data_IF_835057990589
#
_entry.id   IF_835057990589
#
_cell.length_a   1.000
_cell.length_b   1.000
_cell.length_c   1.000
_cell.angle_alpha   90.00
_cell.angle_beta   90.00
_cell.angle_gamma   90.00
#
_symmetry.space_group_name_H-M   'P 1'
#
loop_
_entity.id
_entity.type
_entity.pdbx_description
1 polymer ?
#
# COMPACT_ATOMS: atom_id res chain seq x y z
N UNK A 1 -4.55 -19.18 7.31
CA UNK A 1 -4.83 -17.42 7.40
C UNK A 1 -3.85 -17.26 6.51
N UNK A 2 -4.20 -15.90 5.60
CA UNK A 2 -3.37 -15.33 4.84
C UNK A 2 -2.83 -13.70 5.29
N UNK A 3 -1.53 -13.58 5.36
CA UNK A 3 -1.00 -12.23 5.74
C UNK A 3 -1.75 -10.52 4.77
N UNK A 4 -2.11 -9.96 5.80
CA UNK A 4 -1.85 -8.60 5.32
C UNK A 4 -1.10 -8.14 5.09
N UNK A 5 -0.46 -7.15 3.80
CA UNK A 5 0.31 -6.96 3.27
C UNK A 5 0.02 -5.53 2.62
N UNK A 6 1.16 -4.62 3.64
CA UNK A 6 0.99 -3.24 2.96
C UNK A 6 1.96 -3.01 1.85
N UNK A 7 1.91 -2.91 0.40
CA UNK A 7 2.65 -1.85 -0.46
C UNK A 7 2.48 -0.85 -0.66
N UNK A 8 3.62 -0.13 -0.81
CA UNK A 8 3.42 1.62 -0.23
C UNK A 8 4.55 2.14 -1.49
N UNK A 9 4.34 3.24 -2.24
CA UNK A 9 5.25 3.79 -2.91
C UNK A 9 5.34 5.25 -1.91
N UNK A 10 6.77 5.96 -1.64
CA UNK A 10 7.10 6.53 -0.38
C UNK A 10 8.28 7.68 -0.70
N UNK A 11 7.89 8.97 -0.58
CA UNK A 11 8.90 9.81 -0.66
C UNK A 11 9.80 9.87 0.18
N UNK A 12 11.09 10.66 0.41
CA UNK A 12 11.82 10.58 1.44
C UNK A 12 11.32 10.99 2.98
N UNK A 13 9.96 12.28 2.47
CA UNK A 13 10.01 12.52 3.98
C UNK A 13 8.10 11.79 4.07
N UNK A 14 7.85 10.54 3.17
CA UNK A 14 7.07 9.79 3.60
C UNK A 14 5.70 10.25 3.21
N UNK A 15 5.41 10.79 1.72
CA UNK A 15 4.66 11.32 1.17
C UNK A 15 4.10 10.11 -0.09
N UNK A 16 2.82 9.39 0.36
CA UNK A 16 2.33 8.80 -0.37
C UNK A 16 0.86 9.09 -1.54
N UNK A 17 0.38 10.35 -1.42
CA UNK A 17 -0.37 11.07 -1.78
C UNK A 17 0.33 10.81 -3.81
N UNK A 18 -1.10 10.76 -4.86
CA UNK A 18 -0.98 10.37 -6.13
C UNK A 18 0.64 10.14 -6.44
N UNK A 19 1.19 8.82 -6.61
CA UNK A 19 2.32 8.72 -7.35
C UNK A 19 2.50 8.64 -8.68
N UNK A 20 1.47 8.15 -9.36
CA UNK A 20 0.97 7.56 -10.52
C UNK A 20 1.15 8.73 -11.25
N UNK A 21 0.35 9.47 -11.08
CA UNK A 21 -0.51 10.70 -12.00
C UNK A 21 -1.14 12.17 -11.97
N UNK A 22 -0.56 13.01 -12.56
CA UNK A 22 -1.06 14.51 -12.00
C UNK A 22 -2.43 14.77 -11.58
N UNK A 23 -3.74 13.89 -11.84
CA UNK A 23 -5.02 14.22 -11.83
C UNK A 23 -5.26 12.71 -11.03
N UNK A 24 -4.21 12.20 -10.03
CA UNK A 24 -4.84 11.21 -9.20
C UNK A 24 -5.13 11.01 -8.03
N UNK A 25 -4.80 11.90 -7.52
CA UNK A 25 -5.22 12.56 -6.12
C UNK A 25 -4.84 13.89 -6.17
N UNK A 26 -5.79 15.18 -6.78
CA UNK A 26 -5.37 16.36 -5.91
C UNK A 26 -6.09 17.04 -4.71
N UNK A 27 -6.81 15.83 -3.83
CA UNK A 27 -7.04 16.53 -2.71
C UNK A 27 -6.09 16.88 -1.60
N UNK A 28 -6.73 18.13 -1.00
CA UNK A 28 -5.98 18.85 -0.23
C UNK A 28 -4.99 19.93 -0.79
N UNK A 29 -5.44 20.01 -2.17
CA UNK A 29 -4.54 21.38 -3.04
C UNK A 29 -3.27 20.54 -3.58
N UNK A 30 -3.16 19.06 -3.65
CA UNK A 30 -1.59 18.71 -3.56
C UNK A 30 -1.08 18.88 -5.09
N UNK A 31 -0.29 19.19 -5.56
CA UNK A 31 0.53 19.63 -7.08
C UNK A 31 1.42 18.91 -8.18
N UNK A 32 1.79 17.48 -6.77
CA UNK A 32 2.94 16.71 -7.22
C UNK A 32 2.77 15.64 -7.79
N UNK A 33 1.32 15.85 -8.29
CA UNK A 33 0.97 13.97 -8.61
C UNK A 33 1.97 13.41 -10.11
N UNK A 34 1.85 12.07 -9.80
CA UNK A 34 3.29 11.71 -10.79
C UNK A 34 5.08 11.93 -10.50
N UNK A 35 4.94 11.68 -9.31
CA UNK A 35 6.48 12.04 -8.63
C UNK A 35 6.99 10.91 -8.94
N UNK A 36 6.39 9.83 -8.45
CA UNK A 36 7.06 8.08 -9.31
C UNK A 36 7.40 7.52 -10.32
N UNK A 37 6.88 8.46 -11.29
CA UNK A 37 7.17 8.35 -13.35
C UNK A 37 8.65 8.39 -13.52
N UNK A 38 9.37 9.24 -13.04
CA UNK A 38 10.72 9.68 -13.56
C UNK A 38 11.72 8.38 -12.37
N UNK A 39 11.42 7.93 -11.68
CA UNK A 39 12.11 6.99 -10.70
C UNK A 39 11.41 5.65 -10.77
N UNK A 40 10.15 5.18 -11.77
CA UNK A 40 10.39 3.67 -11.66
C UNK A 40 10.89 3.40 -12.61
N UNK A 41 11.67 2.27 -12.73
CA UNK A 41 12.68 1.37 -13.38
C UNK A 41 12.13 -0.25 -13.71
N UNK A 42 13.47 -0.64 -14.61
CA UNK A 42 13.15 -2.61 -14.43
C UNK A 42 12.92 -2.98 -13.32
N UNK A 43 13.83 -2.63 -12.24
CA UNK A 43 13.95 -3.32 -11.03
C UNK A 43 12.73 -3.03 -10.07
N UNK A 44 12.28 -1.54 -10.15
CA UNK A 44 11.06 -1.46 -9.20
C UNK A 44 9.21 -2.09 -9.75
N UNK A 45 9.62 -2.20 -11.02
CA UNK A 45 8.75 -3.41 -12.22
C UNK A 45 8.63 -4.65 -11.88
N UNK A 46 9.75 -5.26 -11.26
CA UNK A 46 10.32 -6.84 -11.47
C UNK A 46 9.60 -6.79 -10.05
N UNK A 47 10.18 -6.13 -8.69
CA UNK A 47 9.50 -6.44 -7.45
C UNK A 47 8.08 -5.71 -7.06
N UNK A 48 7.18 -5.14 -8.35
CA UNK A 48 6.11 -4.86 -8.09
C UNK A 48 5.15 -6.52 -8.54
N UNK A 49 5.57 -7.11 -9.91
CA UNK A 49 5.53 -8.62 -10.05
C UNK A 49 5.87 -9.43 -9.15
N UNK A 50 6.72 -9.42 -8.15
CA UNK A 50 6.75 -10.37 -7.19
C UNK A 50 5.61 -10.61 -6.19
N UNK A 51 5.75 -8.70 -6.06
CA UNK A 51 4.89 -8.61 -5.07
C UNK A 51 2.97 -9.30 -5.52
N UNK A 52 2.56 -8.89 -6.80
CA UNK A 52 1.36 -9.76 -6.95
C UNK A 52 1.18 -10.36 -7.23
N UNK A 53 2.48 -11.52 -7.82
CA UNK A 53 2.14 -13.24 -7.83
C UNK A 53 1.33 -13.87 -6.60
N UNK A 54 1.73 -13.14 -5.29
CA UNK A 54 1.90 -13.51 -3.83
C UNK A 54 0.02 -13.28 -4.03
N UNK A 55 -0.33 -12.45 -4.18
CA UNK A 55 -1.60 -11.76 -4.21
C UNK A 55 -2.67 -13.04 -4.30
N UNK A 56 -3.94 -13.03 -3.74
CA UNK A 56 -5.15 -14.03 -3.56
C UNK A 56 -6.41 -12.93 -3.82
N UNK A 57 -6.26 -11.65 -3.34
CA UNK A 57 -7.01 -11.10 -2.71
C UNK A 57 -6.73 -9.57 -2.26
N UNK A 58 -7.33 -8.67 -2.61
CA UNK A 58 -7.14 -6.99 -2.81
C UNK A 58 -7.88 -6.42 -1.49
N UNK A 59 -7.46 -5.77 -1.05
CA UNK A 59 -8.12 -4.61 0.37
C UNK A 59 -7.85 -3.32 -0.10
N UNK A 60 -9.00 -2.74 -0.51
CA UNK A 60 -8.60 -0.79 -1.55
C UNK A 60 -9.45 -0.51 -0.47
N UNK A 61 -8.75 0.68 -0.07
CA UNK A 61 -9.67 2.20 0.29
C UNK A 61 -10.54 2.76 -0.90
N UNK A 62 -11.46 3.43 -0.72
CA UNK A 62 -12.67 3.82 -1.86
C UNK A 62 -11.52 4.56 -3.14
N UNK A 63 -10.72 5.78 -2.74
CA UNK A 63 -10.30 6.56 -4.01
C UNK A 63 -9.37 5.77 -4.37
N UNK A 64 -8.43 4.20 -3.81
CA UNK A 64 -7.78 3.57 -4.90
C UNK A 64 -8.51 2.49 -5.53
N UNK A 65 -9.66 2.25 -4.73
CA UNK A 65 -10.44 1.16 -5.96
C UNK A 65 -10.95 2.11 -7.47
N UNK A 66 -11.29 3.44 -6.93
CA UNK A 66 -11.89 4.13 -7.67
C UNK A 66 -11.32 4.78 -9.61
N UNK A 67 -9.76 4.96 -8.78
CA UNK A 67 -8.24 5.29 -9.60
C UNK A 67 -8.35 3.62 -10.50
N UNK A 68 -8.04 2.91 -10.01
CA UNK A 68 -7.79 1.14 -10.26
C UNK A 68 -8.94 0.85 -11.62
N UNK A 69 -10.28 0.60 -11.06
CA UNK A 69 -11.15 0.39 -11.65
C UNK A 69 -11.55 1.36 -12.72
N UNK A 70 -11.19 2.26 -13.20
CA UNK A 70 -11.35 3.27 -14.24
C UNK A 70 -9.58 2.85 -15.13
N UNK A 71 -8.96 2.35 -14.88
CA UNK A 71 -7.42 2.07 -15.41
C UNK A 71 -7.22 0.68 -15.60
N UNK A 72 -7.65 0.20 -15.06
CA UNK A 72 -6.88 -1.12 -14.81
C UNK A 72 -8.19 -2.26 -15.85
N UNK A 73 -9.35 -2.00 -15.62
CA UNK A 73 -10.01 -2.55 -16.74
C UNK A 73 -9.43 -2.76 -18.17
N UNK A 74 -9.02 -1.64 -18.65
CA UNK A 74 -8.34 -1.51 -20.02
C UNK A 74 -7.65 -1.76 -20.43
N UNK A 75 -6.68 -2.15 -19.21
CA UNK A 75 -4.98 -2.72 -19.36
C UNK A 75 -5.95 -4.69 -19.96
N UNK A 76 -5.54 -4.68 -21.61
CA UNK A 76 -5.74 -6.07 -21.85
C UNK A 76 -4.88 -7.20 -22.02
N UNK A 77 -3.62 -6.34 -22.31
CA UNK A 77 -2.34 -6.90 -22.25
C UNK A 77 -2.68 -8.88 -21.52
N UNK A 78 -2.39 -9.65 -22.02
CA UNK A 78 -2.38 -11.01 -21.35
C UNK A 78 -1.14 -11.38 -20.71
N UNK A 79 -0.19 -10.40 -21.37
CA UNK A 79 1.55 -10.67 -20.94
C UNK A 79 1.65 -9.85 -19.39
N UNK A 80 0.42 -9.28 -19.16
CA UNK A 80 0.98 -8.14 -17.96
C UNK A 80 0.72 -8.77 -16.54
N UNK A 81 1.53 -9.00 -15.21
CA UNK A 81 1.06 -10.09 -14.72
C UNK A 81 0.16 -9.03 -13.84
N UNK A 82 0.52 -7.61 -13.94
CA UNK A 82 -0.38 -6.74 -12.95
C UNK A 82 -1.87 -6.93 -13.08
N UNK A 83 -2.28 -5.93 -14.73
CA UNK A 83 -3.41 -5.92 -15.11
C UNK A 83 -4.10 -7.89 -14.94
N UNK A 84 -3.49 -8.90 -14.93
CA UNK A 84 -4.12 -10.20 -14.97
C UNK A 84 -4.38 -10.27 -13.56
N UNK A 85 -3.95 -10.03 -12.57
CA UNK A 85 -4.23 -10.10 -11.32
C UNK A 85 -5.01 -9.38 -10.56
N UNK A 86 -5.06 -8.31 -10.83
CA UNK A 86 -6.09 -6.92 -10.37
C UNK A 86 -7.43 -7.59 -11.37
N UNK A 87 -7.79 -7.73 -12.80
CA UNK A 87 -8.60 -8.23 -12.91
C UNK A 87 -9.39 -9.33 -12.87
N UNK A 88 -8.52 -10.40 -12.25
CA UNK A 88 -9.32 -11.34 -11.56
C UNK A 88 -9.91 -11.80 -10.67
N UNK A 89 -8.61 -11.16 -9.81
CA UNK A 89 -9.24 -11.67 -8.02
C UNK A 89 -9.94 -10.64 -7.01
N UNK A 90 -10.58 -11.20 -6.52
CA UNK A 90 -11.00 -10.65 -5.26
C UNK A 90 -11.06 -9.03 -4.81
N UNK A 91 -11.51 -8.57 -4.69
CA UNK A 91 -11.21 -6.72 -4.45
C UNK A 91 -12.17 -6.06 -3.17
N UNK A 92 -11.65 -6.14 -2.37
CA UNK A 92 -12.69 -6.03 -0.56
C UNK A 92 -12.42 -4.63 -0.51
N UNK A 93 -13.24 -3.63 -1.04
CA UNK A 93 -13.24 -1.90 -0.98
C UNK A 93 -14.23 -1.43 0.21
N UNK A 94 -13.09 -0.94 1.14
CA UNK A 94 -13.85 -0.07 2.51
C UNK A 94 -13.85 0.83 1.76
N UNK A 95 -15.44 0.87 2.40
CA UNK A 95 -15.61 2.43 2.09
C UNK A 95 -16.86 3.03 2.67
N UNK A 96 -17.19 3.45 3.19
CA UNK A 96 -18.87 3.92 4.43
C UNK A 96 -19.86 4.72 3.05
N UNK A 97 -18.95 5.09 1.86
CA UNK A 97 -19.77 5.90 1.14
C UNK A 97 -20.24 5.45 0.07
N UNK A 98 -19.72 4.81 -0.22
CA UNK A 98 -20.07 3.77 -1.75
C UNK A 98 -21.22 3.00 -1.54
N UNK A 99 -22.27 3.83 -2.77
CA UNK A 99 -23.24 2.53 -2.67
C UNK A 99 -23.14 1.40 -3.22
N UNK A 100 -22.33 0.89 -4.41
CA UNK A 100 -22.03 -0.01 -5.17
C UNK A 100 -20.63 0.36 -5.48
N UNK A 101 -20.25 -1.14 -5.72
CA UNK A 101 -18.61 -1.57 -6.48
C UNK A 101 -19.19 -2.04 -7.94
N UNK A 102 -18.77 -1.62 -9.28
CA UNK A 102 -19.03 -2.26 -10.47
C UNK A 102 -17.32 -2.90 -11.14
N UNK A 103 -16.50 -2.40 -10.92
CA UNK A 103 -15.34 -3.85 -10.98
C UNK A 103 -15.71 -5.24 -10.76
N UNK A 104 -15.78 -5.81 -11.85
CA UNK A 104 -15.62 -7.26 -12.22
C UNK A 104 -14.76 -7.70 -10.42
N UNK A 105 -15.40 -8.94 -9.57
CA UNK A 105 -14.93 -9.57 -8.79
C UNK A 105 -15.23 -8.55 -7.30
N UNK A 106 -15.44 -7.19 -7.16
CA UNK A 106 -15.44 -6.65 -6.05
C UNK A 106 -16.59 -6.60 -5.10
N UNK A 107 -16.16 -6.30 -3.79
CA UNK A 107 -17.44 -6.16 -2.81
C UNK A 107 -16.86 -5.16 -2.13
N UNK A 108 -18.14 -4.21 -1.15
CA UNK A 108 -17.91 -3.46 -0.31
C UNK A 108 -17.63 -4.68 1.15
N UNK A 109 -16.86 -3.29 2.11
CA UNK A 109 -16.55 -3.51 3.43
C UNK A 109 -16.95 -2.61 3.73
N UNK A 110 -17.83 -2.57 5.10
CA UNK A 110 -18.36 -1.32 5.41
C UNK A 110 -17.52 -1.37 7.10
N UNK A 111 -17.18 -1.92 7.52
CA UNK A 111 -16.42 -2.02 8.61
C UNK A 111 -15.16 -2.75 8.51
N UNK A 112 -14.16 -2.20 8.38
CA UNK A 112 -12.70 -2.89 7.96
C UNK A 112 -12.16 -3.55 9.09
N UNK A 113 -12.26 -3.10 10.35
CA UNK A 113 -11.44 -3.13 11.39
C UNK A 113 -12.24 -4.47 12.05
N UNK A 114 -13.29 -5.03 12.18
CA UNK A 114 -13.77 -6.18 12.45
C UNK A 114 -13.98 -7.24 11.16
N UNK A 115 -13.97 -6.69 9.84
CA UNK A 115 -13.86 -7.73 8.93
C UNK A 115 -12.39 -8.37 8.56
N UNK A 116 -11.01 -7.53 8.37
CA UNK A 116 -9.81 -8.20 8.49
C UNK A 116 -9.71 -9.77 8.63
N UNK A 117 -9.91 -10.02 9.84
CA UNK A 117 -9.52 -11.16 10.38
C UNK A 117 -10.26 -12.06 9.39
N UNK A 118 -11.69 -12.02 9.94
CA UNK A 118 -11.89 -13.27 8.63
C UNK A 118 -12.22 -13.17 7.09
N UNK A 119 -11.22 -12.42 6.68
CA UNK A 119 -10.84 -11.94 5.27
C UNK A 119 -9.70 -12.42 5.22
N UNK A 120 -9.17 -12.22 6.06
CA UNK A 120 -7.27 -13.53 6.65
C UNK A 120 -7.52 -14.67 6.08
N UNK A 121 -8.84 -15.15 7.54
CA UNK A 121 -9.25 -16.92 6.89
C UNK A 121 -9.59 -17.67 5.87
N UNK A 122 -9.83 -16.53 5.28
CA UNK A 122 -10.63 -16.74 3.35
C UNK A 122 -9.70 -17.32 2.32
N UNK A 123 -8.27 -16.68 2.80
CA UNK A 123 -7.09 -16.53 1.99
C UNK A 123 -5.87 -17.45 2.35
N UNK A 124 -5.04 -18.40 1.44
CA UNK A 124 -4.11 -18.76 1.90
C UNK A 124 -3.14 -18.32 2.14
N UNK A 125 -2.25 -17.21 1.35
CA UNK A 125 -1.25 -16.68 0.87
C UNK A 125 -1.31 -14.65 1.41
N UNK A 126 -1.81 -14.13 1.00
CA UNK A 126 -1.68 -12.92 1.19
C UNK A 126 -2.88 -12.23 0.37
N UNK A 127 -3.73 -11.13 1.44
CA UNK A 127 -4.31 -10.36 1.31
C UNK A 127 -3.82 -8.74 0.92
N UNK A 128 -3.75 -8.39 -0.11
CA UNK A 128 -2.63 -6.85 -0.34
C UNK A 128 -3.30 -6.15 -0.23
N UNK A 129 -2.78 -4.87 0.32
CA UNK A 129 -3.30 -2.97 0.28
C UNK A 129 -2.01 -2.40 -0.45
N UNK A 130 -2.82 -2.20 -1.39
CA UNK A 130 -2.19 -1.01 -2.60
C UNK A 130 -2.80 0.48 -2.43
N UNK A 131 -1.81 1.32 -1.19
CA UNK A 131 -2.17 2.99 -0.93
C UNK A 131 -3.38 2.61 -0.70
N UNK A 132 -4.20 4.34 -0.84
CA UNK A 132 -5.32 4.43 0.01
C UNK A 132 -4.84 4.68 1.73
N UNK A 133 -4.33 6.21 1.44
CA UNK A 133 -3.75 7.20 2.84
C UNK A 133 -4.93 6.55 3.73
N UNK A 134 -6.47 7.07 4.02
CA UNK A 134 -6.94 6.67 4.78
C UNK A 134 -7.59 5.35 5.22
N UNK A 135 -7.14 4.33 4.44
CA UNK A 135 -7.59 2.76 4.76
C UNK A 135 -5.99 2.89 5.67
N UNK A 136 -5.00 2.94 5.08
CA UNK A 136 -3.63 2.81 5.57
C UNK A 136 -3.48 3.35 7.19
N UNK A 137 -3.87 4.84 7.25
CA UNK A 137 -4.43 4.75 8.46
C UNK A 137 -5.09 4.30 9.78
N UNK A 138 -6.25 3.53 9.27
CA UNK A 138 -7.05 2.94 10.19
C UNK A 138 -6.33 1.51 10.19
N UNK A 139 -5.58 0.96 9.20
CA UNK A 139 -5.10 -0.11 9.49
C UNK A 139 -3.97 0.02 10.40
N UNK A 140 -3.10 0.93 10.38
CA UNK A 140 -1.84 1.48 11.13
C UNK A 140 -2.78 1.19 12.48
N UNK A 141 -3.39 2.34 13.16
CA UNK A 141 -4.29 2.92 14.26
C UNK A 141 -4.89 1.71 14.98
N UNK A 142 -5.16 0.54 14.50
CA UNK A 142 -5.71 -1.27 14.62
C UNK A 142 -4.81 -2.04 14.97
N UNK A 143 -3.56 -1.34 14.17
CA UNK A 143 -1.97 -2.72 14.27
C UNK A 143 -2.52 -4.08 13.45
N UNK A 144 -3.52 -3.98 12.18
CA UNK A 144 -3.68 -5.12 11.53
C UNK A 144 -2.77 -5.14 10.43
N UNK A 145 -1.83 -4.87 10.10
CA UNK A 145 -0.76 -4.85 8.79
C UNK A 145 0.18 -6.02 9.62
N UNK A 146 0.43 -7.37 9.13
CA UNK A 146 1.74 -8.14 9.18
C UNK A 146 2.94 -7.79 8.32
N UNK A 147 2.87 -7.60 7.43
CA UNK A 147 4.34 -7.36 6.62
C UNK A 147 4.03 -5.60 5.68
N UNK A 148 4.72 -4.90 5.86
CA UNK A 148 5.32 -3.73 4.88
C UNK A 148 5.95 -3.68 4.00
N UNK A 149 5.69 -3.18 2.31
CA UNK A 149 6.77 -3.01 1.40
C UNK A 149 6.57 -1.65 1.03
N UNK A 150 7.30 -0.97 1.57
CA UNK A 150 7.81 0.19 1.27
C UNK A 150 9.11 0.10 -0.18
N UNK A 151 8.56 1.12 -1.06
CA UNK A 151 9.28 1.57 -2.09
C UNK A 151 9.66 3.13 -1.51
N UNK A 152 10.93 3.61 -1.47
CA UNK A 152 11.44 4.69 -0.77
C UNK A 152 11.72 5.42 -2.02
N UNK A 153 11.26 6.34 -2.80
CA UNK A 153 11.88 7.41 -3.77
C UNK A 153 12.65 8.17 -3.31
N UNK A 154 13.53 8.95 -4.17
CA UNK A 154 14.92 9.71 -4.01
C UNK A 154 14.17 11.42 -3.99
N UNK A 155 13.14 11.62 -3.46
CA UNK A 155 12.23 12.99 -3.37
C UNK A 155 11.58 13.18 -2.60
N UNK A 156 11.93 14.17 -2.20
CA UNK A 156 11.19 15.25 -0.83
C UNK A 156 9.79 16.04 -1.22
N UNK A 157 8.86 16.12 -1.08
CA UNK A 157 7.57 16.87 -1.22
C UNK A 157 7.57 18.04 -0.46
N UNK A 158 7.77 17.89 0.93
CA UNK A 158 7.03 18.76 1.75
C UNK A 158 5.77 18.66 2.11
N UNK A 159 4.91 17.96 1.30
CA UNK A 159 3.59 18.41 1.39
C UNK A 159 2.83 17.12 0.86
N UNK A 160 1.89 16.86 1.37
CA UNK A 160 0.43 15.75 1.03
C UNK A 160 0.49 14.94 1.81
N UNK A 161 -0.49 13.38 2.11
CA UNK A 161 -0.73 12.28 2.87
C UNK A 161 0.68 11.55 3.19
N UNK A 162 0.85 11.43 4.27
CA UNK A 162 2.00 10.11 4.47
C UNK A 162 1.82 9.07 4.99
N UNK A 163 2.26 8.25 5.12
CA UNK A 163 1.89 6.94 5.59
C UNK A 163 1.90 6.60 6.96
N UNK A 164 3.02 7.14 7.68
CA UNK A 164 3.40 7.18 9.49
C UNK A 164 2.55 8.98 9.60
N UNK A 165 1.29 9.31 9.42
CA UNK A 165 1.02 10.60 10.29
C UNK A 165 0.71 10.55 11.51
N UNK A 166 0.07 11.36 12.07
CA UNK A 166 0.35 11.49 13.52
C UNK A 166 -0.67 10.83 13.66
N UNK A 167 -0.91 10.08 14.51
CA UNK A 167 -1.61 9.02 15.16
C UNK A 167 -1.39 7.35 14.97
N UNK A 168 -0.23 7.13 14.07
CA UNK A 168 0.54 5.66 14.72
C UNK A 168 0.37 5.23 15.39
N UNK A 169 -0.22 3.73 15.84
CA UNK A 169 0.82 2.77 16.79
C UNK A 169 2.51 3.21 16.69
N UNK A 170 3.24 3.39 17.78
CA UNK A 170 4.33 2.89 17.81
C UNK A 170 4.04 1.00 17.87
N UNK A 171 5.35 1.05 16.72
CA UNK A 171 5.37 -0.39 16.65
C UNK A 171 7.39 -0.97 16.51
N UNK A 172 7.57 -1.68 16.55
CA UNK A 172 8.79 -2.42 15.68
C UNK A 172 8.64 -3.20 14.97
N UNK A 173 9.58 -2.99 13.76
CA UNK A 173 9.71 -3.71 12.43
C UNK A 173 10.56 -4.18 12.48
N UNK A 174 10.86 -5.60 11.73
CA UNK A 174 11.78 -6.43 11.74
C UNK A 174 12.09 -6.32 9.73
N UNK A 175 13.19 -5.85 9.87
CA UNK A 175 13.67 -6.48 8.22
C UNK A 175 13.88 -7.79 7.72
N UNK A 176 13.56 -7.58 6.61
CA UNK A 176 13.08 -8.68 5.93
C UNK A 176 14.12 -8.71 4.63
N UNK A 177 13.90 -7.78 3.98
CA UNK A 177 14.98 -7.80 2.68
C UNK A 177 14.74 -6.28 2.50
N UNK A 178 15.88 -5.88 1.76
CA UNK A 178 16.11 -4.86 1.39
C UNK A 178 17.06 -4.70 0.25
N UNK A 179 16.96 -3.33 -0.80
CA UNK A 179 17.94 -3.27 -2.24
C UNK A 179 17.49 -1.86 -2.66
N UNK A 180 18.79 -1.47 -3.31
CA UNK A 180 17.61 -0.19 -4.44
C UNK A 180 18.06 -0.70 -5.58
N UNK A 181 17.78 -0.03 -6.15
CA UNK A 181 17.05 -0.02 -7.92
C UNK A 181 18.24 0.74 -8.41
N UNK A 182 18.12 0.54 -9.81
CA UNK A 182 19.10 1.93 -10.26
C UNK A 182 18.68 3.05 -10.46
N UNK A 183 17.29 3.21 -10.60
CA UNK A 183 16.88 4.87 -10.14
C UNK A 183 17.23 5.46 -8.61
N UNK A 184 17.80 4.85 -7.89
CA UNK A 184 18.30 5.09 -6.48
C UNK A 184 17.01 5.39 -5.41
N UNK A 185 15.45 4.23 -5.50
CA UNK A 185 14.40 3.78 -5.00
C UNK A 185 15.23 2.72 -3.71
N UNK A 186 15.06 2.63 -2.61
CA UNK A 186 14.88 1.93 -2.01
C UNK A 186 14.09 0.91 -1.41
N UNK A 187 13.94 -0.58 -1.91
CA UNK A 187 12.93 -1.06 -1.86
C UNK A 187 13.42 -2.08 -0.40
N UNK A 188 12.77 -1.71 0.30
CA UNK A 188 12.48 -2.79 2.03
C UNK A 188 10.72 -3.40 2.51
N UNK A 189 11.16 -4.27 2.67
CA UNK A 189 10.29 -5.22 2.78
C UNK A 189 10.41 -5.58 4.56
N UNK A 190 9.84 -5.50 5.61
CA UNK A 190 9.52 -5.52 6.89
C UNK A 190 8.15 -6.35 7.40
N UNK A 191 8.59 -7.25 8.69
CA UNK A 191 7.27 -7.57 8.85
C UNK A 191 7.22 -6.76 10.80
N UNK A 192 5.69 -7.11 11.31
CA UNK A 192 6.08 -7.00 12.17
C UNK A 192 6.51 -7.61 13.41
N UNK A 193 7.43 -6.35 14.50
CA UNK A 193 7.80 -7.16 15.47
C UNK A 193 7.27 -6.76 16.68
N UNK A 194 5.85 -6.58 17.05
CA UNK A 194 5.49 -5.91 18.63
C UNK A 194 6.23 -4.44 18.91
N UNK A 195 6.22 -3.84 19.83
CA UNK A 195 6.05 -2.93 20.69
C UNK A 195 7.58 -2.27 20.05
N UNK A 196 7.67 -1.16 20.27
CA UNK A 196 9.42 -0.49 20.13
C UNK A 196 9.52 -0.33 21.52
N UNK A 197 11.00 -0.70 21.50
CA UNK A 197 12.10 -0.77 22.66
C UNK A 197 12.82 0.35 22.54
N UNK A 198 12.85 0.61 24.14
CA UNK A 198 13.93 2.27 24.32
C UNK A 198 15.01 1.84 25.19
N UNK A 199 16.18 2.51 24.66
CA UNK A 199 17.37 2.98 25.30
C UNK A 199 18.07 4.30 25.60
N UNK A 200 19.03 3.94 26.62
CA UNK A 200 19.49 5.05 26.53
C UNK A 200 21.24 5.38 26.51
N UNK A 201 22.45 6.26 25.64
CA UNK A 201 23.53 6.55 26.03
C UNK A 201 24.68 7.15 26.87
N UNK A 202 22.81 7.62 28.00
CA UNK A 202 23.83 8.33 29.04
C UNK A 202 24.32 7.03 29.86
N UNK A 203 25.25 7.89 30.57
CA UNK A 203 26.22 7.14 31.47
C UNK A 203 25.42 7.36 32.80
N UNK A 204 25.36 6.05 33.50
CA UNK A 204 24.34 6.36 34.88
C UNK A 204 25.22 6.99 35.98
N UNK A 205 24.60 7.95 36.52
CA UNK A 205 25.48 8.89 37.44
C UNK A 205 26.00 8.21 38.70
#
# INVERSE_FOLDING_TARGET
MAKLTMTTFLTLDGVMQAPGGPPEDPSGGFRHGGWLVPFFDGDTGKFMTEVFERADAFLLGRTTYQIFANHWPRVTDPSDPIATKLNALPKHVASKTLARVEWNNSSLVSDVVSEVATLKERYPRELQVHGSAGLAQTLLEHDLVDEYHLLVFPIVLGTGQRLFAGGAIPAALKLLHTRATSTGTIIASYARAGKPTTGSFMLDP
#
